data_IF_324131089867
#
_entry.id   IF_324131089867
#
_cell.length_a   1.000
_cell.length_b   1.000
_cell.length_c   1.000
_cell.angle_alpha   90.00
_cell.angle_beta   90.00
_cell.angle_gamma   90.00
#
_symmetry.space_group_name_H-M   'P 1'
#
loop_
_entity.id
_entity.type
_entity.pdbx_description
1 polymer ?
#
# COMPACT_ATOMS: atom_id res chain seq x y z
N UNK A 1 -9.80 32.01 53.13
CA UNK A 1 -8.58 32.41 53.03
C UNK A 1 -8.48 30.52 52.97
N UNK A 2 -8.21 30.30 51.48
CA UNK A 2 -7.97 28.91 51.12
C UNK A 2 -9.03 28.39 49.53
N UNK A 3 -8.58 28.43 48.69
CA UNK A 3 -8.79 27.41 47.43
C UNK A 3 -8.39 27.85 46.10
N UNK A 4 -7.54 27.68 45.96
CA UNK A 4 -7.27 26.99 44.58
C UNK A 4 -6.37 26.82 44.24
N UNK A 5 -6.61 25.17 44.02
CA UNK A 5 -5.64 24.41 43.06
C UNK A 5 -6.07 23.23 42.90
N UNK A 6 -6.70 23.04 41.74
CA UNK A 6 -7.03 21.86 41.19
C UNK A 6 -8.08 22.29 39.80
N UNK A 7 -7.42 22.43 38.58
CA UNK A 7 -7.52 22.29 37.19
C UNK A 7 -6.17 22.77 35.91
N UNK A 8 -5.74 21.47 36.11
CA UNK A 8 -4.93 21.17 34.76
C UNK A 8 -3.84 20.19 34.82
N UNK A 9 -4.60 18.73 34.54
CA UNK A 9 -4.46 17.46 34.11
C UNK A 9 -5.56 16.93 33.08
N UNK A 10 -6.39 17.60 31.69
CA UNK A 10 -6.86 16.97 30.88
C UNK A 10 -6.88 17.69 29.63
N UNK A 11 -5.89 17.50 29.18
CA UNK A 11 -5.44 17.56 27.32
C UNK A 11 -4.18 16.67 26.81
N UNK A 12 -3.62 15.36 27.67
CA UNK A 12 -2.65 15.07 26.71
C UNK A 12 -3.27 13.41 26.24
N UNK A 13 -4.29 13.51 26.50
CA UNK A 13 -4.76 12.16 26.08
C UNK A 13 -5.33 11.74 25.11
N UNK A 14 -5.43 13.27 24.61
CA UNK A 14 -6.40 13.16 22.51
C UNK A 14 -5.75 13.00 21.51
N UNK A 15 -4.23 13.38 21.53
CA UNK A 15 -3.74 13.76 20.38
C UNK A 15 -2.96 12.25 19.91
N UNK A 16 -2.99 11.26 20.96
CA UNK A 16 -2.15 10.33 19.48
C UNK A 16 -3.02 9.13 19.00
N UNK A 17 -4.34 9.06 19.56
CA UNK A 17 -5.58 8.01 19.28
C UNK A 17 -6.33 9.12 17.06
N UNK A 18 -5.73 10.32 17.72
CA UNK A 18 -5.93 11.05 15.73
C UNK A 18 -4.54 10.74 15.39
N UNK A 19 -3.86 10.83 15.48
CA UNK A 19 -2.58 10.32 13.97
C UNK A 19 -2.33 9.36 13.79
N UNK A 20 -3.05 8.31 14.43
CA UNK A 20 -3.02 6.61 14.26
C UNK A 20 -4.48 6.92 13.32
N UNK A 21 -5.73 7.38 13.40
CA UNK A 21 -7.06 7.21 12.83
C UNK A 21 -6.37 7.74 11.13
N UNK A 22 -5.42 8.98 11.48
CA UNK A 22 -5.37 9.52 10.08
C UNK A 22 -3.98 8.97 9.05
N UNK A 23 -3.24 8.48 9.82
CA UNK A 23 -2.55 7.42 9.30
C UNK A 23 -3.34 6.21 8.43
N UNK A 24 -4.12 5.06 9.20
CA UNK A 24 -4.94 4.06 8.66
C UNK A 24 -5.94 4.64 7.60
N UNK A 25 -6.06 6.03 7.40
CA UNK A 25 -7.22 6.74 6.40
C UNK A 25 -6.01 6.71 4.99
N UNK A 26 -4.89 7.00 5.33
CA UNK A 26 -4.08 7.41 4.41
C UNK A 26 -3.43 5.86 3.64
N UNK A 27 -3.25 4.90 4.42
CA UNK A 27 -3.25 3.81 4.32
C UNK A 27 -4.53 3.04 3.30
N UNK A 28 -5.02 3.29 3.89
CA UNK A 28 -6.52 2.51 3.25
C UNK A 28 -6.79 3.48 1.36
N UNK A 29 -6.38 5.04 1.08
CA UNK A 29 -6.14 5.29 0.24
C UNK A 29 -5.40 4.73 -0.94
N UNK A 30 -4.25 4.38 -0.32
CA UNK A 30 -3.23 3.66 -1.01
C UNK A 30 -3.38 2.77 -1.77
N UNK A 31 -4.44 1.93 -0.75
CA UNK A 31 -4.98 0.27 -1.26
C UNK A 31 -5.81 0.76 -2.39
N UNK A 32 -6.47 1.88 -2.44
CA UNK A 32 -8.04 1.86 -3.26
C UNK A 32 -6.94 2.10 -4.66
N UNK A 33 -6.52 3.23 -4.32
CA UNK A 33 -5.22 3.49 -5.60
C UNK A 33 -4.60 2.66 -6.12
N UNK A 34 -3.92 1.66 -5.76
CA UNK A 34 -3.76 0.49 -6.36
C UNK A 34 -4.68 -0.43 -6.37
N UNK A 35 -5.57 -0.77 -6.47
CA UNK A 35 -6.16 -1.81 -6.69
C UNK A 35 -7.08 -0.87 -8.49
N UNK A 36 -6.82 0.63 -8.58
CA UNK A 36 -7.00 0.73 -9.47
C UNK A 36 -6.10 0.85 -10.51
N UNK A 37 -4.86 1.58 -10.28
CA UNK A 37 -3.65 1.30 -10.81
C UNK A 37 -3.77 -0.27 -11.68
N UNK A 38 -4.05 -1.54 -10.28
CA UNK A 38 -3.61 -2.62 -11.28
C UNK A 38 -4.84 -3.22 -11.90
N UNK A 39 -6.11 -2.49 -12.04
CA UNK A 39 -7.27 -2.46 -12.83
C UNK A 39 -6.97 -1.86 -14.17
N UNK A 40 -6.60 -0.65 -14.26
CA UNK A 40 -5.71 -0.61 -15.04
C UNK A 40 -4.65 -0.99 -16.00
N UNK A 41 -3.99 -1.57 -15.38
CA UNK A 41 -2.57 -2.38 -15.68
C UNK A 41 -2.87 -3.38 -16.65
N UNK A 42 -4.41 -4.65 -16.25
CA UNK A 42 -5.14 -5.59 -16.73
C UNK A 42 -5.08 -5.38 -18.11
N UNK A 43 -5.95 -3.96 -18.24
CA UNK A 43 -6.75 -3.83 -19.58
C UNK A 43 -5.43 -3.15 -20.47
N UNK A 44 -4.11 -2.50 -20.26
CA UNK A 44 -2.85 -2.56 -21.28
C UNK A 44 -1.95 -3.02 -20.91
N UNK A 45 -1.93 -4.45 -20.43
CA UNK A 45 -1.26 -5.57 -20.94
C UNK A 45 -2.42 -6.17 -22.00
N UNK A 46 -3.72 -6.42 -21.91
CA UNK A 46 -4.34 -6.89 -23.20
C UNK A 46 -4.14 -6.16 -23.95
N UNK A 47 -4.23 -4.63 -23.87
CA UNK A 47 -3.72 -4.06 -25.09
C UNK A 47 -2.44 -4.14 -25.96
N UNK A 48 -1.56 -4.16 -24.98
CA UNK A 48 -0.17 -4.24 -25.46
C UNK A 48 0.24 -3.01 -25.66
N UNK A 49 -0.42 -2.26 -24.66
CA UNK A 49 0.02 -0.27 -24.31
C UNK A 49 1.43 -0.15 -23.27
N UNK A 50 2.31 -0.81 -23.89
CA UNK A 50 3.41 -0.68 -23.09
C UNK A 50 4.21 1.10 -22.42
N UNK A 51 3.87 2.04 -23.14
CA UNK A 51 3.97 3.38 -22.38
C UNK A 51 3.38 3.56 -20.93
N UNK A 52 1.75 2.76 -21.23
CA UNK A 52 1.01 2.68 -20.18
C UNK A 52 1.16 2.13 -19.08
N UNK A 53 1.55 0.80 -19.63
CA UNK A 53 1.73 -0.22 -18.56
C UNK A 53 3.35 0.30 -17.26
N UNK A 54 4.23 1.03 -18.18
CA UNK A 54 5.34 1.59 -17.73
C UNK A 54 5.06 2.42 -16.64
N UNK A 55 4.45 3.64 -17.12
CA UNK A 55 3.50 4.40 -16.27
C UNK A 55 3.06 4.20 -14.85
N UNK A 56 1.91 3.37 -15.02
CA UNK A 56 1.21 2.85 -14.03
C UNK A 56 2.19 2.25 -13.12
N UNK A 57 2.75 0.88 -13.71
CA UNK A 57 3.82 0.17 -13.13
C UNK A 57 4.88 0.84 -12.17
N UNK A 58 5.32 2.04 -12.56
CA UNK A 58 5.95 3.40 -11.74
C UNK A 58 4.93 3.79 -10.54
N UNK A 59 3.86 4.09 -11.19
CA UNK A 59 2.96 4.45 -9.77
C UNK A 59 3.15 3.28 -8.69
N UNK A 60 2.74 2.27 -9.29
CA UNK A 60 2.61 0.97 -8.14
C UNK A 60 3.90 0.96 -7.36
N UNK A 61 5.00 1.57 -7.68
CA UNK A 61 6.45 1.49 -7.37
C UNK A 61 5.90 2.33 -6.09
N UNK A 62 5.92 3.84 -6.56
CA UNK A 62 6.01 4.67 -5.80
C UNK A 62 4.94 4.85 -4.30
N UNK A 63 3.47 3.71 -4.50
CA UNK A 63 2.68 3.65 -3.45
C UNK A 63 3.15 2.48 -2.74
N UNK A 64 4.12 1.60 -3.10
CA UNK A 64 4.34 0.63 -2.39
C UNK A 64 5.85 1.43 -1.30
N UNK A 65 6.57 2.34 -1.92
CA UNK A 65 7.11 3.13 -0.59
C UNK A 65 6.49 3.65 0.14
N UNK A 66 5.43 4.52 0.06
CA UNK A 66 4.55 4.84 1.30
C UNK A 66 4.08 3.76 2.10
N UNK A 67 3.74 2.57 1.44
CA UNK A 67 3.42 1.34 2.41
C UNK A 67 4.66 0.69 3.13
N UNK A 68 5.69 0.71 2.58
CA UNK A 68 6.73 0.43 3.77
C UNK A 68 6.97 1.16 4.49
N UNK A 69 7.09 2.42 4.34
CA UNK A 69 6.69 3.45 5.82
C UNK A 69 6.15 3.21 6.61
N UNK A 70 5.07 3.19 6.28
CA UNK A 70 3.56 2.67 7.30
C UNK A 70 4.03 1.75 8.03
N UNK A 71 3.92 1.10 7.63
CA UNK A 71 4.67 -0.68 8.29
C UNK A 71 6.19 -0.49 9.31
N UNK A 72 7.02 0.41 8.53
CA UNK A 72 8.52 0.81 9.02
C UNK A 72 8.20 1.35 10.49
N UNK A 73 7.05 2.09 10.58
CA UNK A 73 6.93 3.14 12.04
C UNK A 73 6.16 1.89 12.65
N UNK A 74 5.41 1.12 12.63
CA UNK A 74 4.53 0.05 13.23
C UNK A 74 5.80 -1.41 13.79
N UNK A 75 7.04 -1.17 13.20
CA UNK A 75 8.14 -2.13 12.89
C UNK A 75 7.51 -3.85 12.76
N UNK A 76 6.62 -3.74 11.85
CA UNK A 76 6.27 -5.00 10.94
C UNK A 76 6.77 -5.55 9.68
N UNK A 77 7.96 -5.81 10.46
CA UNK A 77 9.59 -6.33 9.48
C UNK A 77 8.96 -7.07 8.17
N UNK A 78 8.20 -8.01 8.44
CA UNK A 78 7.77 -8.88 6.82
C UNK A 78 6.62 -7.77 6.40
N UNK A 79 6.14 -7.25 6.82
CA UNK A 79 5.04 -6.36 5.68
C UNK A 79 6.24 -5.49 5.14
N UNK A 80 7.39 -5.03 6.09
CA UNK A 80 8.34 -3.79 5.76
C UNK A 80 8.73 -5.14 3.82
N UNK A 81 9.20 -5.91 4.33
CA UNK A 81 10.27 -6.79 3.44
C UNK A 81 9.19 -7.07 2.03
N UNK A 82 7.54 -7.57 2.50
CA UNK A 82 6.66 -7.37 1.37
C UNK A 82 6.21 -6.08 0.23
N UNK A 83 6.22 -5.36 1.18
CA UNK A 83 6.17 -3.67 0.27
C UNK A 83 7.56 -3.60 -0.51
N UNK A 84 8.90 -4.04 -0.26
CA UNK A 84 9.90 -3.93 -1.31
C UNK A 84 9.88 -5.10 -1.98
N UNK A 85 9.79 -6.15 -1.57
CA UNK A 85 9.17 -7.02 -3.16
C UNK A 85 8.04 -6.68 -4.08
N UNK A 86 7.01 -6.01 -3.51
CA UNK A 86 6.07 -5.34 -4.41
C UNK A 86 6.74 -4.24 -5.25
N UNK A 87 7.47 -3.28 -4.53
CA UNK A 87 7.91 -2.21 -5.51
C UNK A 87 8.94 -3.03 -6.47
N UNK A 88 10.04 -4.18 -5.90
CA UNK A 88 10.73 -4.99 -6.82
C UNK A 88 10.20 -5.41 -8.50
N UNK A 89 9.25 -6.10 -8.12
CA UNK A 89 8.23 -6.63 -9.19
C UNK A 89 7.61 -5.31 -9.68
N UNK A 90 7.01 -4.31 -9.58
CA UNK A 90 6.53 -3.28 -10.32
C UNK A 90 7.22 -2.66 -11.04
N UNK A 91 8.38 -2.48 -10.47
CA UNK A 91 9.59 -1.89 -11.23
C UNK A 91 10.09 -2.43 -12.13
N UNK A 92 9.97 -4.10 -12.39
CA UNK A 92 10.39 -4.88 -13.23
C UNK A 92 9.87 -5.02 -14.48
N UNK A 93 8.08 -4.79 -14.05
CA UNK A 93 7.20 -4.50 -15.22
C UNK A 93 6.96 -3.21 -15.66
N UNK A 94 7.76 -2.04 -14.67
CA UNK A 94 7.81 -0.90 -15.88
C UNK A 94 8.77 -1.16 -16.87
N UNK A 95 10.34 -1.76 -16.37
CA UNK A 95 11.39 -2.02 -17.25
C UNK A 95 10.87 -3.12 -18.31
N UNK A 96 10.28 -3.74 -17.84
CA UNK A 96 9.71 -5.12 -19.46
C UNK A 96 8.61 -4.44 -20.31
N UNK A 97 7.91 -3.64 -20.20
CA UNK A 97 7.36 -2.57 -20.89
C UNK A 97 7.75 -1.55 -22.14
N UNK A 98 8.84 -0.97 -21.10
CA UNK A 98 10.04 -0.25 -21.83
C UNK A 98 10.57 -0.99 -22.58
N UNK A 99 11.01 -2.12 -22.46
CA UNK A 99 11.61 -3.33 -23.61
C UNK A 99 10.99 -3.98 -24.62
N UNK A 100 9.75 -3.50 -24.66
CA UNK A 100 8.55 -4.20 -25.56
C UNK A 100 8.76 -5.95 -25.34
N UNK A 101 9.33 -6.26 -24.23
CA UNK A 101 9.00 -7.84 -24.02
C UNK A 101 7.92 -8.13 -23.80
N UNK A 102 6.88 -8.97 -24.58
CA UNK A 102 5.52 -9.01 -24.17
C UNK A 102 5.58 -10.21 -22.53
N UNK A 103 6.19 -11.65 -22.90
CA UNK A 103 6.06 -12.17 -22.08
C UNK A 103 6.78 -11.82 -20.61
N UNK A 104 7.69 -11.06 -20.52
CA UNK A 104 8.08 -10.39 -19.52
C UNK A 104 7.18 -9.66 -18.80
N UNK A 105 6.90 -9.02 -19.58
CA UNK A 105 5.31 -8.14 -18.79
C UNK A 105 3.74 -9.48 -18.57
N UNK A 106 4.01 -10.24 -19.12
CA UNK A 106 2.66 -11.40 -18.95
C UNK A 106 3.25 -11.76 -17.16
N UNK A 107 4.29 -11.89 -17.64
CA UNK A 107 5.10 -12.86 -16.08
C UNK A 107 5.13 -12.16 -15.15
N UNK A 108 5.55 -10.95 -15.07
CA UNK A 108 5.69 -9.87 -13.99
C UNK A 108 4.82 -9.15 -13.48
N UNK A 109 3.61 -9.02 -14.46
CA UNK A 109 2.52 -8.66 -14.25
C UNK A 109 1.04 -10.33 -13.13
N UNK A 110 1.64 -11.50 -13.56
CA UNK A 110 1.72 -12.22 -12.64
C UNK A 110 2.10 -12.21 -10.88
N UNK A 111 3.49 -11.53 -11.43
CA UNK A 111 4.37 -11.40 -9.79
C UNK A 111 3.89 -10.28 -8.87
N UNK A 112 3.59 -9.16 -9.84
CA UNK A 112 2.28 -7.96 -9.17
C UNK A 112 1.39 -8.79 -8.16
N UNK A 113 0.49 -9.56 -8.90
CA UNK A 113 -0.57 -10.09 -8.22
C UNK A 113 -0.71 -11.06 -7.41
N UNK A 114 0.72 -11.88 -7.22
CA UNK A 114 1.44 -12.79 -6.40
C UNK A 114 1.31 -11.58 -5.15
N UNK A 115 1.97 -11.35 -5.38
CA UNK A 115 3.08 -10.01 -3.92
C UNK A 115 1.86 -8.91 -3.45
N UNK A 116 0.44 -8.81 -3.93
CA UNK A 116 -0.91 -8.25 -3.58
C UNK A 116 -1.49 -9.19 -3.07
N UNK A 117 -1.86 -10.73 -2.90
CA UNK A 117 -2.22 -11.47 -2.35
C UNK A 117 -1.39 -12.09 -1.10
N UNK A 118 -0.05 -12.31 -1.18
CA UNK A 118 0.39 -12.54 -0.07
C UNK A 118 0.43 -11.61 1.03
N UNK A 119 0.99 -10.79 1.01
CA UNK A 119 0.71 -9.56 1.59
C UNK A 119 -0.52 -9.40 2.47
N UNK A 120 -1.94 -9.28 1.72
CA UNK A 120 -3.47 -9.35 2.01
C UNK A 120 -3.87 -10.80 2.90
N UNK A 121 -3.06 -12.06 2.81
CA UNK A 121 -3.48 -12.90 3.24
C UNK A 121 -2.72 -12.68 4.58
N UNK A 122 -1.57 -12.01 5.08
CA UNK A 122 -0.49 -12.21 5.95
C UNK A 122 -1.06 -11.00 6.85
N UNK A 123 -1.66 -9.94 6.56
CA UNK A 123 -1.91 -8.63 7.14
C UNK A 123 -3.31 -7.88 6.89
N UNK A 124 -4.05 -8.56 6.64
CA UNK A 124 -5.03 -8.20 6.01
C UNK A 124 -6.60 -9.33 6.60
N UNK A 125 -7.12 -8.79 7.41
CA UNK A 125 -8.34 -9.24 8.16
C UNK A 125 -9.75 -9.09 7.52
N UNK A 126 -10.97 -10.04 7.71
CA UNK A 126 -12.15 -9.17 7.00
C UNK A 126 -12.88 -9.26 8.09
N UNK A 127 -13.45 -8.23 8.52
CA UNK A 127 -14.32 -7.79 9.16
C UNK A 127 -15.64 -8.11 9.14
N UNK A 128 -16.24 -8.71 10.52
CA UNK A 128 -18.01 -9.28 10.15
C UNK A 128 -18.85 -8.55 9.91
N UNK A 129 -19.09 -6.87 10.34
CA UNK A 129 -19.80 -6.23 9.27
C UNK A 129 -19.48 -5.89 7.87
N UNK A 130 -18.54 -6.97 7.46
CA UNK A 130 -17.49 -6.08 5.65
C UNK A 130 -16.94 -4.79 6.09
N UNK A 131 -15.98 -5.49 5.01
CA UNK A 131 -14.71 -4.26 4.75
C UNK A 131 -13.52 -5.29 5.61
N UNK A 132 -12.47 -4.37 5.62
CA UNK A 132 -11.03 -5.21 6.25
C UNK A 132 -10.39 -4.26 7.21
N UNK A 133 -9.42 -4.82 7.80
CA UNK A 133 -8.80 -4.12 8.87
C UNK A 133 -7.52 -4.57 8.61
N UNK A 134 -6.38 -3.72 9.41
CA UNK A 134 -4.52 -4.47 8.99
C UNK A 134 -4.69 -5.27 10.67
N UNK A 135 -3.82 -6.35 10.57
CA UNK A 135 -3.68 -6.67 11.60
C UNK A 135 -2.10 -7.36 11.71
#
# INVERSE_FOLDING_TARGET
MKKRTAAMLICLAGAFATVAMADDQEFVGWMKKTGGTVGKLRKEVEAKANPDIAKDATTLVEIFKDVEGYFAKSHTDDAVAMAQAAQAVAKQLADAASSGDADAVANTMKGVMASCAGCHGAHREKLPEGGYKIK
#
